data_IF_577274506516
#
_entry.id   IF_577274506516
#
_cell.length_a   1.000
_cell.length_b   1.000
_cell.length_c   1.000
_cell.angle_alpha   90.00
_cell.angle_beta   90.00
_cell.angle_gamma   90.00
#
_symmetry.space_group_name_H-M   'P 1'
#
loop_
_entity.id
_entity.type
_entity.pdbx_description
1 polymer ?
#
# COMPACT_ATOMS: atom_id res chain seq x y z
N UNK A 1 -17.08 -56.79 -9.76
CA UNK A 1 -18.07 -55.73 -8.66
C UNK A 1 -17.38 -54.70 -8.11
N UNK A 2 -17.54 -53.71 -8.05
CA UNK A 2 -16.92 -52.46 -7.08
C UNK A 2 -17.64 -52.14 -5.73
N UNK A 3 -17.82 -52.70 -4.79
CA UNK A 3 -18.32 -52.26 -3.69
C UNK A 3 -18.15 -51.31 -3.22
N UNK A 4 -18.56 -49.98 -3.89
CA UNK A 4 -18.68 -48.50 -3.13
C UNK A 4 -19.58 -47.84 -1.79
N UNK A 5 -18.86 -48.19 -1.10
CA UNK A 5 -19.19 -47.80 -0.03
C UNK A 5 -19.16 -46.72 0.45
N UNK A 6 -20.45 -45.70 0.42
CA UNK A 6 -20.15 -44.23 0.61
C UNK A 6 -20.71 -43.75 2.44
N UNK A 7 -19.63 -43.92 2.96
CA UNK A 7 -19.83 -43.60 4.91
C UNK A 7 -20.51 -45.06 4.95
N UNK A 8 -20.00 -45.81 4.87
CA UNK A 8 -20.51 -47.20 5.42
C UNK A 8 -21.97 -47.82 5.05
N UNK A 9 -22.77 -47.18 3.70
CA UNK A 9 -23.76 -47.63 3.24
C UNK A 9 -23.25 -47.94 1.92
N UNK A 10 -23.98 -49.34 1.67
CA UNK A 10 -23.86 -49.59 0.24
C UNK A 10 -24.67 -48.72 -1.12
N UNK A 11 -24.23 -48.96 -2.14
CA UNK A 11 -24.52 -47.25 -2.86
C UNK A 11 -25.60 -48.08 -3.15
N UNK A 12 -26.21 -49.51 -3.22
CA UNK A 12 -27.62 -49.73 -3.58
C UNK A 12 -28.24 -48.91 -2.81
N UNK A 13 -28.10 -49.33 -1.90
CA UNK A 13 -29.31 -48.77 -0.76
C UNK A 13 -29.61 -46.93 -0.57
N UNK A 14 -28.16 -46.71 -0.77
CA UNK A 14 -28.47 -44.92 -1.54
C UNK A 14 -29.64 -44.70 -2.21
N UNK A 15 -29.07 -45.62 -3.83
CA UNK A 15 -29.80 -45.21 -5.07
C UNK A 15 -31.12 -45.63 -4.91
N UNK A 16 -31.40 -46.88 -3.94
CA UNK A 16 -32.96 -47.66 -3.67
C UNK A 16 -33.77 -46.71 -3.24
N UNK A 17 -33.29 -46.17 -2.07
CA UNK A 17 -33.77 -44.72 -1.42
C UNK A 17 -34.39 -43.58 -2.53
N UNK A 18 -33.20 -43.28 -3.41
CA UNK A 18 -33.56 -42.18 -4.34
C UNK A 18 -34.58 -42.21 -5.11
N UNK A 19 -34.23 -43.41 -5.89
CA UNK A 19 -35.55 -43.97 -6.67
C UNK A 19 -37.35 -44.41 -6.00
N UNK A 20 -36.69 -44.68 -4.84
CA UNK A 20 -38.36 -44.40 -4.14
C UNK A 20 -38.63 -43.27 -4.19
N UNK A 21 -38.20 -41.95 -3.80
CA UNK A 21 -38.67 -40.68 -3.99
C UNK A 21 -39.26 -40.06 -4.83
N UNK A 22 -40.50 -39.78 -4.89
CA UNK A 22 -41.27 -38.70 -6.11
C UNK A 22 -40.54 -37.54 -6.48
N UNK A 23 -40.74 -37.82 -8.11
CA UNK A 23 -40.44 -37.20 -8.99
C UNK A 23 -39.82 -35.64 -8.82
N UNK A 24 -40.15 -34.82 -8.34
CA UNK A 24 -40.47 -33.67 -7.14
C UNK A 24 -38.85 -33.72 -6.05
N UNK A 25 -39.22 -34.55 -5.43
CA UNK A 25 -37.83 -35.10 -4.47
C UNK A 25 -36.29 -35.46 -5.27
N UNK A 26 -36.80 -36.15 -6.13
CA UNK A 26 -35.04 -36.08 -6.95
C UNK A 26 -34.75 -35.17 -7.75
N UNK A 27 -35.70 -34.49 -8.38
CA UNK A 27 -35.18 -33.09 -8.75
C UNK A 27 -34.65 -32.03 -7.84
N UNK A 28 -35.28 -31.81 -6.91
CA UNK A 28 -34.85 -31.39 -5.22
C UNK A 28 -33.24 -31.58 -4.78
N UNK A 29 -33.36 -33.05 -5.04
CA UNK A 29 -31.62 -33.27 -4.14
C UNK A 29 -30.88 -33.22 -5.80
N UNK A 30 -31.19 -33.54 -7.08
CA UNK A 30 -30.49 -33.32 -8.13
C UNK A 30 -29.51 -32.03 -7.65
N UNK A 31 -31.08 -30.76 -7.95
CA UNK A 31 -30.33 -29.32 -7.80
C UNK A 31 -29.36 -29.16 -6.53
N UNK A 32 -30.04 -29.57 -5.61
CA UNK A 32 -29.15 -29.54 -3.93
C UNK A 32 -27.63 -30.31 -4.09
N UNK A 33 -27.76 -31.24 -4.74
CA UNK A 33 -25.92 -31.52 -5.21
C UNK A 33 -25.56 -30.75 -6.06
N UNK A 34 -26.12 -30.59 -7.26
CA UNK A 34 -25.57 -29.45 -8.16
C UNK A 34 -25.07 -27.89 -7.57
N UNK A 35 -26.23 -27.56 -6.48
CA UNK A 35 -25.95 -26.49 -6.11
C UNK A 35 -24.69 -26.81 -4.77
N UNK A 36 -24.22 -27.29 -3.96
CA UNK A 36 -23.55 -27.69 -3.48
C UNK A 36 -22.54 -28.16 -3.94
N UNK A 37 -21.86 -28.44 -4.74
CA UNK A 37 -20.94 -28.87 -5.58
C UNK A 37 -20.12 -27.21 -5.99
N UNK A 38 -21.45 -26.32 -6.64
CA UNK A 38 -20.85 -24.80 -7.10
C UNK A 38 -20.07 -24.19 -6.34
N UNK A 39 -21.07 -24.10 -4.91
CA UNK A 39 -20.32 -23.69 -3.78
C UNK A 39 -19.19 -24.02 -3.25
N UNK A 40 -19.07 -25.19 -3.37
CA UNK A 40 -17.75 -25.92 -3.05
C UNK A 40 -16.62 -25.48 -3.73
N UNK A 41 -16.68 -25.44 -4.95
CA UNK A 41 -15.88 -24.70 -6.13
C UNK A 41 -15.39 -23.25 -5.60
N UNK A 42 -16.44 -22.50 -5.84
CA UNK A 42 -16.52 -20.89 -5.46
C UNK A 42 -15.63 -20.77 -3.89
N UNK A 43 -16.33 -21.53 -2.87
CA UNK A 43 -15.25 -21.58 -1.57
C UNK A 43 -13.85 -22.44 -2.07
N UNK A 44 -13.69 -23.17 -2.46
CA UNK A 44 -11.85 -23.23 -2.69
C UNK A 44 -11.52 -22.40 -3.41
N UNK A 45 -11.97 -21.88 -4.82
CA UNK A 45 -11.64 -20.39 -5.50
C UNK A 45 -11.24 -19.37 -4.20
N UNK A 46 -11.91 -19.10 -3.67
CA UNK A 46 -11.55 -17.75 -2.53
C UNK A 46 -10.60 -18.24 -1.55
N UNK A 47 -11.12 -19.73 -1.14
CA UNK A 47 -9.69 -19.92 0.05
C UNK A 47 -8.32 -19.49 -1.15
N UNK A 48 -8.32 -20.01 -1.87
CA UNK A 48 -6.69 -20.18 -2.89
C UNK A 48 -6.57 -19.00 -3.14
N UNK A 49 -7.25 -18.31 -3.71
CA UNK A 49 -7.43 -16.70 -4.00
C UNK A 49 -5.98 -15.65 -2.06
N UNK A 50 -6.69 -16.39 -1.28
CA UNK A 50 -6.83 -15.89 -0.06
C UNK A 50 -5.79 -16.75 0.29
N UNK A 51 -5.38 -17.34 0.30
CA UNK A 51 -4.11 -17.58 0.60
C UNK A 51 -3.12 -17.38 -0.08
N UNK A 52 -3.37 -17.14 -1.66
CA UNK A 52 -2.29 -16.94 -2.54
C UNK A 52 -2.12 -15.24 -2.22
N UNK A 53 -3.29 -14.25 -1.43
CA UNK A 53 -2.64 -13.01 -1.37
C UNK A 53 -2.21 -12.88 -0.17
N UNK A 54 -2.45 -14.07 0.65
CA UNK A 54 -1.49 -13.62 2.41
C UNK A 54 0.11 -14.12 1.80
N UNK A 55 0.31 -14.76 1.24
CA UNK A 55 1.40 -15.47 1.39
C UNK A 55 2.53 -14.45 0.38
N UNK A 56 1.48 -13.75 -0.77
CA UNK A 56 2.08 -11.80 -0.89
C UNK A 56 2.39 -11.03 -0.07
N UNK A 57 1.67 -10.99 0.87
CA UNK A 57 1.78 -9.78 1.66
C UNK A 57 2.89 -10.28 2.52
N UNK A 58 2.77 -11.99 3.14
CA UNK A 58 3.63 -11.91 4.10
C UNK A 58 5.34 -11.74 3.43
N UNK A 59 5.58 -11.92 2.47
CA UNK A 59 6.78 -11.92 1.43
C UNK A 59 7.02 -10.69 1.22
N UNK A 60 6.31 -9.57 1.03
CA UNK A 60 6.28 -7.55 0.89
C UNK A 60 6.52 -7.20 2.29
N UNK A 61 5.92 -8.25 2.99
CA UNK A 61 5.90 -7.72 4.79
C UNK A 61 7.60 -7.92 5.23
N UNK A 62 8.16 -9.18 4.69
CA UNK A 62 9.57 -9.64 5.13
C UNK A 62 10.36 -8.77 4.48
N UNK A 63 10.17 -8.63 2.90
CA UNK A 63 11.15 -7.52 2.33
C UNK A 63 11.62 -6.22 2.78
N UNK A 64 10.61 -5.42 2.92
CA UNK A 64 10.23 -4.06 3.95
C UNK A 64 11.05 -4.39 5.23
N UNK A 65 10.69 -5.67 5.88
CA UNK A 65 11.27 -5.48 7.69
C UNK A 65 13.25 -5.97 7.20
N UNK A 66 12.84 -6.19 6.01
CA UNK A 66 14.98 -6.57 5.96
C UNK A 66 15.39 -5.42 5.31
N UNK A 67 14.72 -4.89 4.62
CA UNK A 67 15.35 -3.67 4.14
C UNK A 67 15.21 -2.35 5.37
N UNK A 68 14.53 -2.46 5.95
CA UNK A 68 14.31 -1.54 7.51
C UNK A 68 15.77 -1.94 8.02
N UNK A 69 15.36 -3.13 8.48
CA UNK A 69 16.54 -3.63 9.56
C UNK A 69 18.08 -3.16 9.07
N UNK A 70 18.37 -3.26 7.59
CA UNK A 70 19.52 -3.33 6.32
C UNK A 70 20.32 -1.74 6.55
N UNK A 71 19.09 -0.67 6.79
CA UNK A 71 19.23 0.42 6.31
C UNK A 71 19.54 1.39 8.32
N UNK A 72 19.30 0.19 9.01
CA UNK A 72 19.16 0.74 10.79
C UNK A 72 20.80 -0.08 10.78
N UNK A 73 21.28 -1.02 10.39
CA UNK A 73 21.88 -1.48 10.69
C UNK A 73 23.72 -0.72 9.58
N UNK A 74 23.36 -0.66 8.75
CA UNK A 74 23.94 0.62 7.48
C UNK A 74 24.45 1.87 8.48
N UNK A 75 23.54 2.51 9.01
CA UNK A 75 23.90 3.52 9.67
C UNK A 75 24.28 3.50 11.06
N UNK A 76 24.51 2.68 11.95
CA UNK A 76 24.76 2.50 12.90
C UNK A 76 26.68 1.95 12.60
N UNK A 77 26.83 1.10 11.24
CA UNK A 77 27.68 1.15 11.30
C UNK A 77 28.57 2.16 10.62
N UNK A 78 27.74 3.14 9.66
CA UNK A 78 28.78 4.46 9.73
C UNK A 78 28.76 5.06 10.73
N UNK A 79 27.96 5.46 11.64
CA UNK A 79 28.20 6.23 13.01
C UNK A 79 29.79 5.89 13.41
N UNK A 80 29.44 4.11 13.93
CA UNK A 80 30.94 3.40 14.55
C UNK A 80 31.85 3.97 13.42
N UNK A 81 31.91 3.58 12.07
CA UNK A 81 33.28 4.14 11.34
C UNK A 81 33.70 5.50 11.54
N UNK A 82 32.67 6.50 11.46
CA UNK A 82 33.45 7.65 11.43
C UNK A 82 33.59 8.45 12.87
N UNK A 83 32.87 7.57 14.11
CA UNK A 83 33.54 7.55 15.53
C UNK A 83 34.93 7.20 16.02
N UNK A 84 34.95 6.12 15.02
CA UNK A 84 36.51 5.15 15.29
C UNK A 84 37.26 6.33 14.28
N UNK A 85 37.38 6.72 13.31
CA UNK A 85 38.00 6.72 12.00
C UNK A 85 38.79 8.55 12.39
N UNK A 86 38.48 9.06 13.07
CA UNK A 86 38.15 10.47 13.93
C UNK A 86 38.20 11.65 12.54
N UNK A 87 37.67 10.96 11.28
CA UNK A 87 37.29 12.03 9.81
C UNK A 87 36.03 12.97 10.03
N UNK A 88 35.84 13.95 9.76
CA UNK A 88 34.73 14.01 9.93
C UNK A 88 34.08 13.80 8.87
N UNK A 89 32.32 13.48 8.68
CA UNK A 89 31.36 12.53 7.71
C UNK A 89 31.38 13.82 6.38
N UNK A 90 31.88 13.26 5.18
CA UNK A 90 32.07 14.22 4.15
C UNK A 90 30.00 14.92 3.92
N UNK A 91 29.99 15.41 4.37
CA UNK A 91 28.65 16.32 4.42
C UNK A 91 27.64 16.53 5.86
N UNK A 92 28.22 16.22 6.82
CA UNK A 92 28.14 16.62 7.81
C UNK A 92 27.99 17.74 8.72
N UNK A 93 27.61 19.07 8.12
CA UNK A 93 27.82 19.99 8.77
C UNK A 93 27.20 19.95 10.31
N UNK A 94 28.45 20.47 10.96
CA UNK A 94 28.32 20.50 12.45
C UNK A 94 27.29 21.14 12.93
N UNK A 95 26.48 20.41 13.56
CA UNK A 95 25.76 21.20 14.86
C UNK A 95 26.81 20.99 15.88
N UNK A 96 27.41 21.66 16.04
CA UNK A 96 28.28 22.24 17.32
C UNK A 96 27.58 22.97 18.19
N UNK A 97 26.87 22.65 19.03
CA UNK A 97 25.93 23.22 20.07
C UNK A 97 27.33 23.83 21.23
N UNK A 98 27.41 25.05 20.92
CA UNK A 98 28.07 26.19 22.29
C UNK A 98 26.81 27.25 22.22
N UNK A 99 25.77 27.61 22.96
CA UNK A 99 25.15 28.60 23.61
C UNK A 99 24.56 29.41 22.15
N UNK A 100 23.23 29.33 23.09
CA UNK A 100 21.98 30.12 22.60
C UNK A 100 22.74 32.14 23.06
N UNK A 101 22.01 32.82 22.17
CA UNK A 101 21.14 33.14 21.39
C UNK A 101 21.72 33.74 20.11
N UNK A 102 20.48 34.40 19.37
CA UNK A 102 20.00 35.56 18.46
C UNK A 102 21.22 35.47 17.01
N UNK A 103 20.36 35.92 15.90
CA UNK A 103 19.33 36.13 15.31
C UNK A 103 19.39 36.57 13.60
N UNK A 104 18.48 36.46 12.79
CA UNK A 104 18.48 36.64 11.47
C UNK A 104 18.97 35.63 10.87
N UNK A 105 18.27 34.81 9.82
CA UNK A 105 18.67 34.05 8.82
C UNK A 105 17.38 35.23 7.64
N UNK A 106 18.47 35.78 6.71
CA UNK A 106 17.97 36.46 5.66
C UNK A 106 18.46 35.11 4.67
N UNK A 107 17.45 34.83 3.38
CA UNK A 107 17.96 33.46 2.61
C UNK A 107 18.45 34.02 1.25
N UNK A 108 19.55 32.80 1.00
CA UNK A 108 19.78 32.27 -0.36
C UNK A 108 20.71 31.22 -0.21
N UNK A 109 20.83 30.42 -1.42
CA UNK A 109 19.85 30.22 -2.67
C UNK A 109 19.75 28.27 -2.57
N UNK A 110 18.81 27.46 -2.22
CA UNK A 110 18.48 26.20 -2.49
C UNK A 110 18.29 25.91 -3.66
N UNK A 111 19.05 25.20 -4.65
CA UNK A 111 19.03 25.34 -6.24
C UNK A 111 17.97 23.52 -6.05
N UNK A 112 16.57 23.62 -6.23
CA UNK A 112 16.09 22.51 -6.20
C UNK A 112 16.53 21.02 -6.97
N UNK A 113 16.81 20.46 -6.96
CA UNK A 113 16.81 18.71 -6.95
C UNK A 113 15.35 18.80 -7.95
N UNK A 114 15.50 19.01 -9.34
CA UNK A 114 14.42 18.18 -10.27
C UNK A 114 13.90 17.08 -9.94
N UNK A 115 13.39 16.78 -8.61
CA UNK A 115 11.71 15.77 -8.96
C UNK A 115 10.85 16.65 -9.92
N UNK A 116 10.32 15.81 -10.65
CA UNK A 116 9.13 16.26 -10.98
C UNK A 116 8.08 16.51 -11.39
N UNK A 117 8.02 17.85 -10.65
CA UNK A 117 6.64 18.79 -10.12
C UNK A 117 5.66 18.82 -11.44
N UNK A 118 4.66 18.21 -10.97
CA UNK A 118 3.77 18.92 -12.63
C UNK A 118 3.55 20.52 -11.72
N UNK A 119 3.52 20.84 -13.05
CA UNK A 119 3.26 22.35 -12.95
C UNK A 119 1.49 23.28 -13.33
N UNK A 120 1.05 23.51 -11.69
CA UNK A 120 -0.63 23.66 -11.68
C UNK A 120 -0.52 25.14 -11.28
N UNK A 121 -1.54 26.07 -11.93
CA UNK A 121 -1.85 26.99 -11.32
C UNK A 121 -2.07 27.40 -9.82
N UNK A 122 -1.94 28.76 -9.38
CA UNK A 122 -2.04 28.56 -7.78
C UNK A 122 -3.58 28.09 -7.19
N UNK A 123 -4.60 28.84 -8.27
CA UNK A 123 -5.96 28.53 -8.03
C UNK A 123 -6.65 27.27 -8.15
N UNK A 124 -5.90 26.00 -8.83
CA UNK A 124 -6.14 25.07 -8.28
C UNK A 124 -6.40 24.25 -7.76
N UNK A 125 -8.18 23.78 -7.46
CA UNK A 125 -9.18 23.81 -6.17
C UNK A 125 -8.99 22.28 -6.33
N UNK A 126 -8.03 21.52 -7.27
CA UNK A 126 -8.04 19.58 -7.27
C UNK A 126 -7.21 19.34 -7.77
N UNK A 127 -6.43 18.55 -7.10
CA UNK A 127 -5.38 17.66 -7.25
C UNK A 127 -5.30 16.67 -9.05
N UNK A 128 -4.86 17.17 -9.72
CA UNK A 128 -4.36 16.91 -11.07
C UNK A 128 -4.36 15.01 -11.74
N UNK A 129 -3.84 14.39 -10.60
CA UNK A 129 -3.66 13.22 -10.78
C UNK A 129 -4.78 12.11 -10.01
N UNK A 130 -5.01 12.82 -8.59
CA UNK A 130 -6.39 11.73 -8.32
C UNK A 130 -7.84 12.48 -8.23
N UNK A 131 -7.98 13.56 -9.07
CA UNK A 131 -9.22 14.35 -8.85
C UNK A 131 -9.97 15.09 -7.75
N UNK A 132 -9.02 14.61 -6.21
CA UNK A 132 -9.44 15.16 -5.09
C UNK A 132 -9.41 16.53 -4.72
N UNK A 133 -10.51 17.40 -4.17
CA UNK A 133 -10.26 18.71 -3.87
C UNK A 133 -8.62 19.17 -2.57
N UNK A 134 -8.74 19.62 -2.88
CA UNK A 134 -7.52 20.04 -1.85
C UNK A 134 -7.80 20.60 -0.41
N UNK A 135 -7.26 20.75 0.43
CA UNK A 135 -7.83 21.39 1.71
C UNK A 135 -7.59 22.14 2.22
N UNK A 136 -8.47 23.15 2.61
CA UNK A 136 -7.94 24.63 3.10
C UNK A 136 -6.63 25.36 3.23
N UNK A 137 -5.86 24.23 4.45
CA UNK A 137 -4.39 24.24 4.71
C UNK A 137 -3.54 23.70 3.85
N UNK A 138 -3.98 23.30 2.44
CA UNK A 138 -3.04 22.70 0.91
C UNK A 138 -2.59 23.51 0.46
N UNK A 139 -4.10 24.46 0.31
CA UNK A 139 -4.60 25.81 -0.75
C UNK A 139 -3.45 27.09 0.00
N UNK A 140 -3.48 26.94 0.99
CA UNK A 140 -2.60 28.12 1.91
C UNK A 140 -1.41 27.82 1.84
N UNK A 141 -0.88 26.37 1.87
CA UNK A 141 0.29 26.15 1.49
C UNK A 141 0.68 26.56 0.45
N UNK A 142 0.07 25.81 -0.78
CA UNK A 142 0.57 26.33 -2.08
C UNK A 142 0.47 28.03 -2.30
N UNK A 143 -0.23 28.81 -1.40
CA UNK A 143 0.21 30.19 -1.64
C UNK A 143 1.39 30.47 -1.03
N UNK A 144 1.38 29.97 0.13
CA UNK A 144 2.53 31.08 0.82
C UNK A 144 3.82 29.94 0.68
N UNK A 145 4.03 28.70 -0.11
CA UNK A 145 5.61 27.92 -0.27
C UNK A 145 5.72 28.13 -1.43
N UNK A 146 4.37 27.46 -2.26
CA UNK A 146 4.31 27.72 -4.17
C UNK A 146 4.49 26.09 -4.02
N UNK A 147 4.60 25.32 -2.65
CA UNK A 147 3.99 23.98 -3.42
C UNK A 147 3.50 22.78 -2.02
N UNK A 148 3.07 22.34 -2.90
CA UNK A 148 1.39 21.24 -1.55
C UNK A 148 2.22 19.77 -2.38
N UNK A 149 1.58 18.97 -1.52
CA UNK A 149 2.13 17.22 -1.49
C UNK A 149 0.33 16.70 -1.40
N UNK A 150 -0.07 16.41 -2.41
CA UNK A 150 -1.66 15.68 -2.15
C UNK A 150 -1.42 14.23 -1.14
N UNK A 151 -2.22 14.94 -0.19
CA UNK A 151 -2.58 13.34 0.97
C UNK A 151 -2.94 12.25 -0.03
N UNK A 152 -3.46 12.37 -0.44
CA UNK A 152 -4.33 11.32 -1.44
C UNK A 152 -3.51 10.48 -2.15
N UNK A 153 -2.81 11.02 -2.89
CA UNK A 153 -1.71 10.31 -3.99
C UNK A 153 -0.26 10.44 -3.72
N UNK A 154 0.15 11.29 -2.89
CA UNK A 154 1.62 11.74 -2.46
C UNK A 154 2.32 12.49 -3.23
N UNK A 155 1.59 13.03 -4.78
CA UNK A 155 1.98 13.87 -5.68
C UNK A 155 2.36 15.29 -5.43
N UNK A 156 3.54 15.92 -5.42
CA UNK A 156 4.21 17.32 -5.13
C UNK A 156 3.83 18.06 -6.38
N UNK A 157 3.17 19.05 -6.01
CA UNK A 157 2.66 20.41 -6.72
C UNK A 157 3.32 21.53 -6.66
N UNK A 158 3.68 22.16 -7.67
CA UNK A 158 4.63 23.69 -7.72
C UNK A 158 3.80 24.44 -8.51
N UNK A 159 3.31 25.96 -7.81
CA UNK A 159 2.83 26.96 -8.08
C UNK A 159 3.76 27.87 -8.54
N UNK A 160 3.72 28.50 -9.69
CA UNK A 160 4.48 29.70 -10.23
C UNK A 160 3.85 30.93 -9.37
N UNK A 161 4.69 31.32 -8.58
CA UNK A 161 4.24 32.47 -8.33
C UNK A 161 4.04 33.37 -9.33
N UNK A 162 2.71 34.21 -9.74
CA UNK A 162 2.86 35.01 -10.57
C UNK A 162 3.51 36.07 -10.56
N UNK A 163 4.53 36.67 -11.50
CA UNK A 163 5.03 37.75 -10.83
C UNK A 163 3.92 38.61 -11.31
N UNK A 164 3.26 39.42 -10.46
CA UNK A 164 3.10 40.78 -11.34
C UNK A 164 3.69 41.97 -11.15
N UNK A 165 3.96 42.18 -12.60
CA UNK A 165 4.42 43.09 -12.96
C UNK A 165 3.23 44.31 -12.90
N UNK A 166 4.23 45.20 -12.09
CA UNK A 166 3.19 46.32 -11.52
C UNK A 166 3.90 47.39 -12.93
#
# INVERSE_FOLDING_TARGET
MIDVNIFGIPWEEIVNWFVIQPIYGQILILVGVIALLALAIVLVYYILKGVAYLVYYILKGTYYLLKGIGLLFYKACEALYYAISEKPKPGSVSIQQPGAPQIEIQPEPIIPIQKNHQHIQPDATFCTECGTKYTDKMIQTLSNKGSVFCIHCGKGFQANSLEIEI
#
